data_IF_776699866404
#
_entry.id   IF_776699866404
#
_cell.length_a   1.000
_cell.length_b   1.000
_cell.length_c   1.000
_cell.angle_alpha   90.00
_cell.angle_beta   90.00
_cell.angle_gamma   90.00
#
_symmetry.space_group_name_H-M   'P 1'
#
loop_
_entity.id
_entity.type
_entity.pdbx_description
1 polymer ?
#
# COMPACT_ATOMS: atom_id res chain seq x y z
N UNK A 1 35.78 -10.59 35.64
CA UNK A 1 35.52 -11.89 34.63
C UNK A 1 33.71 -11.59 34.18
N UNK A 2 33.71 -11.12 33.45
CA UNK A 2 32.38 -11.27 32.39
C UNK A 2 32.33 -10.77 31.09
N UNK A 3 32.91 -11.11 30.12
CA UNK A 3 32.50 -10.95 28.90
C UNK A 3 31.56 -11.15 27.91
N UNK A 4 30.69 -10.06 27.91
CA UNK A 4 29.21 -10.60 27.24
C UNK A 4 29.64 -10.15 25.50
N UNK A 5 29.41 -11.74 25.44
CA UNK A 5 30.07 -11.99 24.51
C UNK A 5 28.60 -11.43 22.90
N UNK A 6 28.54 -10.38 22.59
CA UNK A 6 27.43 -10.01 21.77
C UNK A 6 27.92 -10.60 19.87
N UNK A 7 26.65 -11.77 19.97
CA UNK A 7 26.78 -12.45 18.57
C UNK A 7 26.31 -11.49 17.63
N UNK A 8 27.14 -10.27 16.83
CA UNK A 8 27.05 -10.30 15.29
C UNK A 8 26.66 -11.13 14.48
N UNK A 9 25.16 -11.29 14.27
CA UNK A 9 24.66 -12.14 13.10
C UNK A 9 25.30 -11.47 11.77
N UNK A 10 26.11 -12.11 11.31
CA UNK A 10 27.00 -12.00 9.65
C UNK A 10 25.71 -11.53 9.01
N UNK A 11 25.08 -10.82 7.96
CA UNK A 11 24.23 -10.40 7.18
C UNK A 11 25.10 -9.93 5.72
N UNK A 12 25.59 -11.25 5.31
CA UNK A 12 26.46 -11.40 3.68
C UNK A 12 24.88 -11.90 3.06
N UNK A 13 24.11 -11.23 2.22
CA UNK A 13 23.10 -12.50 1.23
C UNK A 13 23.90 -12.92 0.15
N UNK A 14 23.92 -14.07 0.51
CA UNK A 14 24.39 -15.58 -0.14
C UNK A 14 23.97 -15.49 -1.57
N UNK A 15 24.52 -15.19 -3.15
CA UNK A 15 23.36 -15.07 -3.87
C UNK A 15 23.39 -16.29 -4.73
N UNK A 16 21.73 -16.60 -4.65
CA UNK A 16 21.56 -17.95 -5.58
C UNK A 16 20.35 -19.13 -4.40
N UNK A 17 20.21 -18.51 -3.17
CA UNK A 17 19.36 -18.95 -2.72
C UNK A 17 17.97 -19.16 -1.93
N UNK A 18 17.47 -18.02 -3.06
CA UNK A 18 15.83 -17.65 -2.89
C UNK A 18 15.05 -18.43 -3.66
N UNK A 19 13.78 -18.41 -2.52
CA UNK A 19 12.57 -19.19 -3.13
C UNK A 19 11.67 -18.63 -3.40
N UNK A 20 11.52 -17.19 -3.14
CA UNK A 20 10.90 -16.39 -3.78
C UNK A 20 11.57 -14.88 -3.90
N UNK A 21 11.13 -14.96 -4.75
CA UNK A 21 11.47 -12.76 -5.09
C UNK A 21 10.68 -12.11 -5.07
N UNK A 22 11.01 -10.81 -4.90
CA UNK A 22 9.94 -8.98 -5.66
C UNK A 22 11.12 -8.45 -6.53
N UNK A 23 10.91 -8.42 -7.46
CA UNK A 23 11.46 -7.27 -8.32
C UNK A 23 10.86 -5.71 -8.33
N UNK A 24 11.12 -4.93 -7.56
CA UNK A 24 11.06 -3.63 -7.47
C UNK A 24 11.19 -2.72 -8.64
N UNK A 25 10.57 -1.70 -9.10
CA UNK A 25 11.06 -1.52 -10.65
C UNK A 25 11.07 0.49 -10.06
N UNK A 26 11.98 1.12 -9.58
CA UNK A 26 12.09 2.53 -9.30
C UNK A 26 11.90 3.29 -10.24
N UNK A 27 12.23 3.05 -11.39
CA UNK A 27 11.73 3.47 -12.44
C UNK A 27 10.42 3.82 -12.99
N UNK A 28 9.53 2.80 -12.81
CA UNK A 28 8.21 2.79 -12.94
C UNK A 28 7.15 3.10 -11.50
N UNK A 29 8.03 3.25 -10.22
CA UNK A 29 7.82 4.26 -9.15
C UNK A 29 7.98 5.82 -9.31
N UNK A 30 8.78 5.94 -9.65
CA UNK A 30 9.09 7.87 -10.38
C UNK A 30 8.05 7.55 -11.22
N UNK A 31 8.11 7.41 -12.36
CA UNK A 31 7.33 7.65 -13.03
C UNK A 31 5.58 8.14 -13.02
N UNK A 32 4.98 6.99 -11.95
CA UNK A 32 3.78 6.59 -11.74
C UNK A 32 3.62 7.85 -10.74
N UNK A 33 4.82 8.57 -9.54
CA UNK A 33 4.66 9.79 -8.89
C UNK A 33 4.10 10.92 -10.07
N UNK A 34 5.37 11.55 -10.83
CA UNK A 34 5.33 12.03 -11.60
C UNK A 34 3.74 12.19 -12.85
N UNK A 35 3.34 11.14 -12.76
CA UNK A 35 2.21 10.86 -13.72
C UNK A 35 0.58 10.83 -12.57
N UNK A 36 1.05 10.75 -11.74
CA UNK A 36 -0.08 11.35 -10.84
C UNK A 36 0.11 12.57 -10.21
N UNK A 37 1.40 13.41 -10.30
CA UNK A 37 1.64 15.11 -10.11
C UNK A 37 1.30 15.67 -11.39
N UNK A 38 1.34 15.20 -12.32
CA UNK A 38 0.31 16.15 -13.70
C UNK A 38 -0.91 15.83 -13.70
N UNK A 39 -1.74 14.86 -13.29
CA UNK A 39 -2.69 15.01 -12.71
C UNK A 39 -3.43 15.30 -11.90
N UNK A 40 -2.38 15.68 -10.55
CA UNK A 40 -3.46 16.69 -9.66
C UNK A 40 -3.14 17.98 -10.45
N UNK A 41 -3.02 18.53 -11.29
CA UNK A 41 -2.84 20.13 -12.37
C UNK A 41 -1.87 21.04 -11.24
N UNK A 42 -3.01 21.87 -10.48
CA UNK A 42 -2.48 22.80 -9.71
C UNK A 42 -1.62 22.71 -8.21
N UNK A 43 -2.11 21.58 -8.05
CA UNK A 43 -1.81 20.64 -7.26
C UNK A 43 -0.94 20.19 -6.58
N UNK A 44 0.01 20.85 -5.28
CA UNK A 44 0.90 20.37 -5.00
C UNK A 44 1.02 18.17 -4.52
N UNK A 45 1.85 17.62 -5.21
CA UNK A 45 1.53 16.06 -5.07
C UNK A 45 2.62 15.29 -3.46
N UNK A 46 1.91 14.91 -2.99
CA UNK A 46 2.78 14.07 -1.58
C UNK A 46 3.16 12.50 -2.42
N UNK A 47 3.83 11.73 -1.26
CA UNK A 47 3.93 10.57 -1.61
C UNK A 47 3.64 9.88 -0.18
N UNK A 48 2.43 8.99 0.03
CA UNK A 48 1.88 8.22 0.82
C UNK A 48 3.22 7.25 0.94
N UNK A 49 3.78 6.80 2.16
CA UNK A 49 4.67 5.53 2.44
C UNK A 49 4.32 4.86 3.63
N UNK A 50 3.13 5.16 3.81
CA UNK A 50 3.23 4.07 5.24
C UNK A 50 2.96 2.46 4.83
N UNK A 51 3.11 1.71 6.39
CA UNK A 51 3.34 0.33 5.95
C UNK A 51 4.53 -0.21 5.23
N UNK A 52 5.90 0.24 5.27
CA UNK A 52 6.97 0.22 4.46
C UNK A 52 6.86 0.59 2.82
N UNK A 53 6.24 1.51 2.72
CA UNK A 53 5.68 2.12 1.52
C UNK A 53 5.15 0.93 0.93
N UNK A 54 4.00 0.52 1.63
CA UNK A 54 3.01 -0.48 0.90
C UNK A 54 3.85 -2.05 0.56
N UNK A 55 4.09 -2.35 1.16
CA UNK A 55 5.43 -3.63 1.37
C UNK A 55 6.46 -3.33 0.43
N UNK A 56 7.18 -2.83 0.01
CA UNK A 56 8.12 -2.43 -1.15
C UNK A 56 9.40 -1.95 -0.68
N UNK A 57 9.47 -1.72 1.12
CA UNK A 57 10.20 -0.91 1.28
C UNK A 57 10.43 0.55 1.30
N UNK A 58 10.28 1.20 2.70
CA UNK A 58 10.13 2.42 2.93
C UNK A 58 11.50 3.83 2.20
N UNK A 59 12.99 3.19 2.69
CA UNK A 59 14.06 3.80 2.64
C UNK A 59 13.87 4.04 0.77
N UNK A 60 14.01 3.01 0.44
CA UNK A 60 14.36 3.13 -1.30
C UNK A 60 12.91 3.82 -2.13
N UNK A 61 11.90 3.47 -2.05
CA UNK A 61 10.85 4.28 -2.19
C UNK A 61 10.92 5.94 -1.87
N UNK A 62 11.46 6.41 -0.70
CA UNK A 62 11.29 7.59 -0.41
C UNK A 62 12.49 8.18 -1.09
N UNK A 63 13.46 7.77 -1.21
CA UNK A 63 15.19 8.59 -2.12
C UNK A 63 14.52 8.59 -3.89
N UNK A 64 13.91 7.35 -4.20
CA UNK A 64 12.81 7.46 -5.37
C UNK A 64 11.85 8.70 -5.79
N UNK A 65 10.90 8.70 -4.67
CA UNK A 65 9.68 9.67 -4.72
C UNK A 65 10.25 11.21 -4.30
N UNK A 66 11.56 11.07 -3.53
CA UNK A 66 12.30 12.77 -3.31
C UNK A 66 12.76 12.71 -4.71
N UNK A 67 13.80 12.20 -5.01
CA UNK A 67 14.41 12.75 -6.71
C UNK A 67 13.51 13.05 -7.33
N UNK A 68 11.93 12.06 -7.76
CA UNK A 68 10.94 12.58 -8.50
C UNK A 68 10.39 13.80 -8.91
N UNK A 69 10.42 14.32 -7.57
CA UNK A 69 10.41 15.53 -7.41
C UNK A 69 9.15 15.88 -5.44
N UNK A 70 8.96 14.78 -5.30
CA UNK A 70 8.09 14.79 -3.83
C UNK A 70 8.88 15.68 -2.73
N UNK A 71 7.82 16.14 -2.18
CA UNK A 71 8.36 17.18 -1.02
C UNK A 71 7.66 17.13 0.25
N UNK A 72 6.29 16.27 0.17
CA UNK A 72 5.37 16.01 1.25
C UNK A 72 5.67 14.84 1.14
N UNK A 73 5.27 14.04 2.26
CA UNK A 73 5.15 13.00 2.35
C UNK A 73 4.37 12.36 3.48
N UNK A 74 3.73 11.55 3.42
CA UNK A 74 3.07 11.07 4.70
C UNK A 74 3.07 9.50 5.47
N UNK A 75 2.83 9.56 6.42
CA UNK A 75 2.92 7.97 7.20
C UNK A 75 2.03 7.62 7.63
N UNK A 76 2.10 6.70 8.31
CA UNK A 76 0.77 6.57 9.14
C UNK A 76 1.05 6.90 10.66
N UNK A 77 2.16 6.21 11.37
CA UNK A 77 2.83 6.67 12.51
C UNK A 77 3.78 7.16 12.33
N UNK A 78 4.06 7.71 13.61
CA UNK A 78 5.69 8.51 14.24
C UNK A 78 6.86 7.73 13.88
N UNK A 79 6.45 6.27 14.23
CA UNK A 79 8.06 5.42 13.84
C UNK A 79 8.20 4.96 12.47
N UNK A 80 7.32 5.19 11.72
CA UNK A 80 7.74 5.17 10.30
C UNK A 80 7.94 6.77 10.12
N UNK A 81 7.51 8.18 10.39
CA UNK A 81 8.01 9.04 10.29
C UNK A 81 9.57 9.52 10.48
N UNK A 82 9.53 8.60 11.91
CA UNK A 82 11.05 8.93 12.01
C UNK A 82 12.07 8.04 11.61
N UNK A 83 11.84 7.00 10.77
CA UNK A 83 12.20 6.28 10.10
C UNK A 83 13.02 7.16 8.67
N UNK A 84 11.65 7.57 8.18
CA UNK A 84 11.50 7.98 7.01
C UNK A 84 12.61 9.59 6.88
N UNK A 85 12.44 10.24 8.54
CA UNK A 85 13.34 11.50 8.57
C UNK A 85 14.93 11.04 8.74
N UNK A 86 15.40 9.96 9.13
CA UNK A 86 16.44 9.42 8.59
C UNK A 86 17.26 9.61 7.36
N UNK A 87 15.72 9.00 6.62
CA UNK A 87 16.35 9.01 5.16
C UNK A 87 15.91 10.24 4.25
N UNK A 88 15.55 11.08 5.02
CA UNK A 88 15.07 12.78 4.00
C UNK A 88 14.85 13.58 4.55
N UNK A 89 15.90 14.10 4.98
CA UNK A 89 16.35 15.27 6.55
C UNK A 89 15.45 16.99 5.88
N UNK A 90 15.31 17.01 4.55
CA UNK A 90 14.71 17.94 4.28
C UNK A 90 13.51 18.45 3.87
N UNK A 91 12.54 17.38 3.67
CA UNK A 91 11.26 17.26 3.51
C UNK A 91 10.06 17.41 5.04
N UNK A 92 8.80 17.90 4.28
CA UNK A 92 7.74 17.87 5.08
C UNK A 92 6.70 16.24 5.21
N UNK A 93 6.92 15.73 6.51
CA UNK A 93 6.32 14.35 7.14
C UNK A 93 5.39 14.67 8.06
N UNK A 94 3.93 14.11 6.82
CA UNK A 94 3.10 14.30 7.98
C UNK A 94 2.21 12.87 8.46
N UNK A 95 1.84 12.99 9.87
CA UNK A 95 1.61 12.00 10.23
C UNK A 95 0.31 11.55 10.76
N UNK A 96 -0.25 10.45 9.99
CA UNK A 96 -1.77 10.29 9.96
C UNK A 96 -2.45 9.71 11.08
N UNK A 97 -1.83 8.96 12.00
CA UNK A 97 -2.42 8.35 13.71
C UNK A 97 -2.77 9.82 14.52
N UNK A 98 -1.85 11.10 14.40
CA UNK A 98 -1.94 12.03 14.71
C UNK A 98 -1.15 11.66 16.15
N UNK A 99 -1.65 12.38 17.02
CA UNK A 99 -0.08 12.45 18.41
C UNK A 99 -0.89 11.90 19.95
N UNK A 100 -0.66 11.27 20.30
CA UNK A 100 -0.97 10.72 21.62
C UNK A 100 0.01 10.91 22.67
N UNK A 101 -0.43 10.88 24.39
CA UNK A 101 0.61 10.65 25.26
C UNK A 101 1.63 9.92 25.44
N UNK A 102 2.94 10.42 25.44
CA UNK A 102 3.64 9.63 25.41
C UNK A 102 4.68 9.67 23.68
N UNK A 103 4.24 10.04 22.86
CA UNK A 103 4.36 10.22 21.94
C UNK A 103 5.38 11.39 21.06
N UNK A 104 4.80 12.56 22.03
CA UNK A 104 5.01 13.78 21.42
C UNK A 104 7.06 14.05 21.54
N UNK A 105 7.64 12.87 22.12
CA UNK A 105 8.90 13.06 21.78
C UNK A 105 9.41 12.97 20.59
N UNK A 106 9.16 12.18 19.77
CA UNK A 106 9.12 11.65 18.27
C UNK A 106 8.74 12.84 17.28
N UNK A 107 7.47 13.18 17.73
CA UNK A 107 6.95 14.28 17.04
C UNK A 107 8.14 15.92 16.36
N UNK A 108 8.56 15.90 18.13
CA UNK A 108 9.79 17.12 18.39
C UNK A 108 11.21 16.83 17.75
N UNK A 109 11.47 15.58 18.04
CA UNK A 109 12.62 15.18 17.72
C UNK A 109 13.11 14.88 16.52
N UNK A 110 12.50 14.43 15.72
CA UNK A 110 11.95 14.12 14.23
C UNK A 110 11.58 15.37 13.32
N UNK A 111 11.06 16.31 13.94
CA UNK A 111 10.24 17.72 13.39
C UNK A 111 9.13 16.86 12.46
N UNK A 112 8.16 16.03 12.83
CA UNK A 112 7.20 15.45 12.36
C UNK A 112 6.31 16.29 12.07
N UNK A 113 4.91 16.50 11.50
CA UNK A 113 3.55 17.20 11.51
C UNK A 113 2.38 16.27 11.96
N UNK A 114 1.86 15.91 13.23
CA UNK A 114 0.58 16.12 13.47
C UNK A 114 -0.79 15.84 12.75
N UNK A 115 -1.08 15.03 12.68
CA UNK A 115 -2.44 14.97 11.89
C UNK A 115 -3.31 14.53 12.94
N UNK A 116 -4.03 16.08 13.44
CA UNK A 116 -4.80 15.68 14.63
C UNK A 116 -6.34 15.47 14.60
N UNK A 117 -6.95 14.56 14.86
CA UNK A 117 -8.08 13.95 14.79
C UNK A 117 -9.46 13.93 15.32
N UNK A 118 -8.69 14.17 16.57
CA UNK A 118 -9.90 14.11 17.81
C UNK A 118 -9.68 15.30 18.98
N UNK A 119 -10.45 15.73 19.42
CA UNK A 119 -10.28 16.91 20.80
C UNK A 119 -9.27 16.31 21.61
N UNK A 120 -8.96 14.71 21.84
CA UNK A 120 -7.72 14.36 22.73
C UNK A 120 -6.44 14.98 22.24
N UNK A 121 -6.48 14.70 21.19
CA UNK A 121 -5.20 14.49 20.06
C UNK A 121 -4.93 16.14 20.12
N UNK A 122 -5.80 16.58 20.13
CA UNK A 122 -5.90 18.77 20.22
C UNK A 122 -5.26 18.76 21.54
N UNK A 123 -5.63 18.76 22.71
CA UNK A 123 -5.65 18.94 24.30
C UNK A 123 -3.58 17.89 24.49
N UNK A 124 -3.52 16.51 24.28
CA UNK A 124 -2.17 17.00 23.94
C UNK A 124 -1.47 17.72 23.15
N UNK A 125 -2.05 17.79 22.17
CA UNK A 125 -0.92 18.84 21.50
C UNK A 125 -0.63 19.95 21.76
N UNK A 126 -1.77 20.78 21.91
CA UNK A 126 -2.07 21.73 23.19
C UNK A 126 -1.31 22.14 24.17
N UNK A 127 -0.91 21.04 24.90
CA UNK A 127 -0.52 21.17 25.88
C UNK A 127 0.92 20.37 26.28
N UNK A 128 1.67 19.91 24.41
CA UNK A 128 2.73 19.68 24.20
C UNK A 128 3.54 21.15 23.86
N UNK A 129 2.66 21.98 23.18
CA UNK A 129 3.28 23.18 23.13
C UNK A 129 2.92 24.82 23.71
N UNK A 130 2.34 24.46 24.96
CA UNK A 130 2.38 25.20 25.97
C UNK A 130 3.27 26.44 26.39
N UNK A 131 4.67 25.55 26.76
CA UNK A 131 5.80 26.13 26.98
C UNK A 131 6.27 27.27 26.11
N UNK A 132 5.24 27.84 24.65
CA UNK A 132 5.92 28.84 23.71
C UNK A 132 6.56 28.27 22.96
N UNK A 133 6.36 26.86 22.54
CA UNK A 133 7.18 26.12 21.55
C UNK A 133 6.38 26.10 19.82
N UNK A 134 7.05 26.58 19.06
CA UNK A 134 6.04 26.82 17.79
C UNK A 134 6.25 25.10 17.33
N UNK A 135 4.83 24.52 16.62
CA UNK A 135 5.37 23.24 15.58
C UNK A 135 4.00 23.43 15.30
N UNK A 136 3.95 23.32 13.64
CA UNK A 136 2.99 22.90 12.56
C UNK A 136 2.15 21.52 13.19
N UNK A 137 1.03 21.79 12.93
CA UNK A 137 -0.10 20.57 13.29
C UNK A 137 -1.07 20.94 11.67
N UNK A 138 -1.38 19.82 11.60
CA UNK A 138 -3.12 19.19 10.13
C UNK A 138 -4.38 19.15 11.12
N UNK A 139 -5.23 19.80 10.65
CA UNK A 139 -6.54 19.60 11.07
C UNK A 139 -7.15 18.54 10.41
N UNK A 140 -7.50 17.42 11.16
CA UNK A 140 -8.54 16.69 10.23
C UNK A 140 -9.88 16.61 10.79
N UNK A 141 -10.86 16.55 9.56
CA UNK A 141 -12.21 16.92 9.59
C UNK A 141 -12.82 15.63 8.63
N UNK A 142 -13.69 14.61 9.34
CA UNK A 142 -14.53 13.91 8.85
C UNK A 142 -15.80 14.17 8.20
N UNK A 143 -15.71 13.80 6.62
CA UNK A 143 -16.87 14.34 6.13
C UNK A 143 -18.16 13.14 5.50
N UNK A 144 -17.53 12.03 6.20
CA UNK A 144 -18.02 11.22 5.85
C UNK A 144 -17.46 9.44 5.96
N UNK A 145 -16.11 9.21 6.09
CA UNK A 145 -15.76 8.26 6.08
C UNK A 145 -15.80 7.59 7.67
N UNK A 146 -15.73 8.12 8.50
CA UNK A 146 -16.60 7.82 9.87
C UNK A 146 -15.48 6.85 10.77
N UNK A 147 -14.28 7.80 10.21
CA UNK A 147 -12.75 6.67 11.07
C UNK A 147 -12.25 7.40 11.99
N UNK A 148 -11.40 8.78 11.66
CA UNK A 148 -10.93 9.62 12.25
C UNK A 148 -11.34 10.98 11.70
N UNK A 149 -10.99 12.08 12.53
CA UNK A 149 -11.15 13.85 11.94
C UNK A 149 -12.29 14.27 13.25
N UNK A 150 -12.35 15.38 13.35
CA UNK A 150 -13.64 16.24 14.30
C UNK A 150 -15.19 16.22 13.07
N UNK A 151 -15.81 16.11 13.62
CA UNK A 151 -16.85 16.53 12.85
C UNK A 151 -17.52 18.05 12.52
N UNK A 152 -17.99 18.52 11.16
CA UNK A 152 -17.76 19.17 10.25
C UNK A 152 -18.42 20.07 11.19
N UNK A 153 -19.22 20.33 12.36
CA UNK A 153 -20.07 21.18 13.32
C UNK A 153 -18.80 21.62 14.04
N UNK A 154 -18.02 20.08 15.09
CA UNK A 154 -17.21 20.62 15.85
C UNK A 154 -15.92 21.19 15.08
N UNK A 155 -15.64 21.24 13.79
CA UNK A 155 -14.54 21.85 13.22
C UNK A 155 -14.92 23.45 12.84
N UNK A 156 -16.32 23.50 12.46
CA UNK A 156 -16.69 24.98 12.43
C UNK A 156 -16.88 25.69 14.06
N UNK A 157 -17.01 25.01 14.91
CA UNK A 157 -17.02 25.55 16.08
C UNK A 157 -16.12 25.68 16.59
N UNK A 158 -14.51 25.04 16.51
CA UNK A 158 -13.53 25.22 16.76
C UNK A 158 -13.09 26.36 15.59
N UNK A 159 -13.47 26.66 14.57
CA UNK A 159 -13.17 27.93 14.07
C UNK A 159 -13.35 29.06 14.49
N UNK A 160 -14.79 29.20 14.76
CA UNK A 160 -15.56 30.41 15.28
C UNK A 160 -14.79 30.91 17.14
N UNK A 161 -14.20 29.89 17.85
CA UNK A 161 -13.50 30.16 18.84
C UNK A 161 -12.88 31.32 19.25
N UNK A 162 -13.62 32.28 19.70
CA UNK A 162 -12.35 33.88 19.97
C UNK A 162 -10.98 32.94 21.16
N UNK A 163 -11.95 32.07 21.98
CA UNK A 163 -11.04 31.69 23.32
C UNK A 163 -9.88 30.33 22.92
N UNK A 164 -9.73 30.40 21.72
CA UNK A 164 -8.81 29.61 21.36
C UNK A 164 -7.58 29.81 21.02
N UNK A 165 -7.16 28.98 21.74
CA UNK A 165 -5.39 29.21 22.03
C UNK A 165 -4.81 29.91 20.60
N UNK A 166 -4.01 31.13 20.50
CA UNK A 166 -3.55 31.40 19.30
C UNK A 166 -2.49 30.85 18.84
N UNK A 167 -1.84 29.86 20.07
CA UNK A 167 -0.85 28.51 19.35
C UNK A 167 -1.42 27.41 18.53
N UNK A 168 -2.29 27.33 18.66
CA UNK A 168 -3.41 26.56 17.62
C UNK A 168 -3.54 27.27 16.42
N UNK A 169 -2.51 26.83 15.43
CA UNK A 169 -2.78 27.50 13.91
C UNK A 169 -2.19 26.26 13.15
N UNK A 170 -3.51 25.38 13.04
CA UNK A 170 -3.38 24.11 11.97
C UNK A 170 -2.67 24.77 10.60
N UNK A 171 -1.89 24.32 9.71
CA UNK A 171 -0.86 24.91 8.62
C UNK A 171 -2.11 24.03 7.52
N UNK A 172 -2.96 23.40 7.51
CA UNK A 172 -3.29 22.73 6.75
C UNK A 172 -4.72 22.16 7.44
N UNK A 173 -6.00 21.75 6.61
CA UNK A 173 -7.00 21.20 6.58
C UNK A 173 -6.97 19.71 5.90
N UNK A 174 -7.69 18.42 6.20
CA UNK A 174 -7.27 17.61 5.61
C UNK A 174 -8.59 16.79 5.76
N UNK A 175 -9.14 15.98 5.18
CA UNK A 175 -10.19 14.64 4.83
C UNK A 175 -9.58 13.59 3.75
N UNK A 176 -10.55 13.02 4.06
CA UNK A 176 -10.22 11.29 3.70
C UNK A 176 -11.39 10.95 2.40
N UNK A 177 -11.90 11.09 1.23
CA UNK A 177 -13.04 10.20 -0.01
C UNK A 177 -12.88 8.79 0.71
N UNK A 178 -14.35 8.36 1.06
CA UNK A 178 -14.72 7.07 1.17
C UNK A 178 -15.35 6.44 0.08
N UNK A 179 -15.45 6.78 -1.01
CA UNK A 179 -15.97 5.73 -2.04
C UNK A 179 -15.38 6.91 -3.50
N UNK A 180 -14.42 6.84 -3.20
CA UNK A 180 -13.32 7.73 -4.66
C UNK A 180 -13.06 6.93 -6.05
N UNK A 181 -12.90 5.41 -5.23
CA UNK A 181 -12.63 4.35 -6.21
C UNK A 181 -14.13 4.06 -7.27
N UNK A 182 -15.77 4.46 -6.78
CA UNK A 182 -16.09 4.64 -7.95
C UNK A 182 -16.80 5.22 -7.65
N UNK A 183 -16.33 6.03 -9.24
CA UNK A 183 -16.56 8.01 -8.88
C UNK A 183 -17.73 8.30 -9.26
N UNK A 184 -18.64 7.74 -9.47
CA UNK A 184 -20.17 7.75 -9.52
C UNK A 184 -20.87 8.04 -8.04
N UNK A 185 -20.45 7.73 -7.20
CA UNK A 185 -21.16 7.43 -5.70
C UNK A 185 -21.70 8.66 -5.13
N UNK A 186 -22.77 8.91 -4.89
CA UNK A 186 -22.97 10.24 -4.52
C UNK A 186 -22.50 10.88 -3.02
N UNK A 187 -21.69 9.94 -2.12
CA UNK A 187 -21.47 10.38 -1.09
C UNK A 187 -20.23 11.72 -1.64
N UNK A 188 -19.08 11.18 -2.80
CA UNK A 188 -18.07 11.79 -3.32
C UNK A 188 -18.45 13.34 -3.27
N UNK A 189 -19.78 13.60 -3.77
CA UNK A 189 -20.08 15.18 -3.98
C UNK A 189 -20.60 15.59 -2.43
N UNK A 190 -21.23 14.62 -2.14
CA UNK A 190 -21.64 15.20 -0.05
C UNK A 190 -20.20 14.99 0.65
N UNK A 191 -19.37 14.55 0.41
CA UNK A 191 -17.68 14.99 1.12
C UNK A 191 -17.42 15.98 0.63
N UNK A 192 -17.30 16.41 -0.66
CA UNK A 192 -16.61 17.87 -1.38
C UNK A 192 -17.64 18.66 -0.75
N UNK A 193 -18.86 18.69 -0.79
CA UNK A 193 -19.70 20.22 -0.03
C UNK A 193 -19.42 20.39 1.50
N UNK A 194 -19.42 19.04 1.90
CA UNK A 194 -19.17 19.55 3.74
C UNK A 194 -17.18 19.71 3.58
N UNK A 195 -16.32 19.33 2.74
CA UNK A 195 -15.32 19.78 3.12
C UNK A 195 -15.07 21.11 2.64
N UNK A 196 -15.76 21.73 1.54
CA UNK A 196 -15.59 22.92 1.57
C UNK A 196 -16.24 24.01 2.17
N UNK A 197 -17.62 23.95 3.16
CA UNK A 197 -17.63 24.17 4.15
C UNK A 197 -16.84 24.25 5.39
N UNK A 198 -15.80 22.97 5.78
CA UNK A 198 -14.94 23.56 6.68
C UNK A 198 -13.45 24.20 6.18
N UNK A 199 -13.21 24.00 4.86
CA UNK A 199 -12.01 25.04 4.21
C UNK A 199 -12.58 26.80 4.70
N UNK A 200 -13.72 26.94 4.19
CA UNK A 200 -14.02 28.48 4.13
C UNK A 200 -13.75 28.41 5.52
N UNK A 201 -14.20 28.10 6.48
CA UNK A 201 -14.08 28.71 8.16
C UNK A 201 -12.67 29.13 8.60
N UNK A 202 -12.01 28.06 7.99
CA UNK A 202 -10.26 27.88 8.25
C UNK A 202 -9.40 28.88 6.87
N UNK A 203 -9.63 29.87 7.00
CA UNK A 203 -9.37 31.63 5.98
C UNK A 203 -7.55 31.09 6.07
N UNK A 204 -6.89 31.55 4.84
CA UNK A 204 -5.46 31.22 4.50
C UNK A 204 -4.77 30.02 4.88
N UNK A 205 -5.35 28.62 5.15
CA UNK A 205 -4.63 27.45 5.23
C UNK A 205 -4.75 26.69 3.95
N UNK A 206 -3.69 25.62 3.61
CA UNK A 206 -3.54 24.79 2.64
C UNK A 206 -5.09 23.31 2.73
N UNK A 207 -5.45 23.15 2.10
CA UNK A 207 -6.12 21.69 2.39
C UNK A 207 -6.07 20.68 1.26
N UNK A 208 -5.99 19.42 1.74
CA UNK A 208 -6.48 18.19 1.10
C UNK A 208 -7.39 17.14 1.28
N UNK A 209 -7.70 16.70 0.34
CA UNK A 209 -8.88 16.01 0.18
C UNK A 209 -8.85 14.32 -0.69
N UNK A 210 -8.35 14.52 -1.71
CA UNK A 210 -7.77 13.59 -2.88
C UNK A 210 -7.15 12.43 -2.58
N UNK A 211 -6.73 11.51 -2.30
CA UNK A 211 -6.07 10.35 -2.09
C UNK A 211 -6.34 10.02 -3.86
N UNK A 212 -5.85 8.48 -3.77
CA UNK A 212 -4.96 7.78 -5.27
C UNK A 212 -6.16 8.50 -6.61
N UNK A 213 -7.50 7.65 -5.63
CA UNK A 213 -8.90 7.39 -6.21
C UNK A 213 -9.67 8.94 -6.55
N UNK A 214 -9.37 9.70 -5.46
CA UNK A 214 -9.96 11.12 -5.47
C UNK A 214 -9.16 12.03 -6.49
N UNK A 215 -7.89 12.23 -6.69
CA UNK A 215 -7.33 12.58 -8.23
C UNK A 215 -7.77 12.46 -9.02
N UNK A 216 -8.67 11.36 -10.05
CA UNK A 216 -9.20 11.12 -10.69
C UNK A 216 -10.98 11.68 -11.11
N UNK A 217 -11.29 11.66 -9.77
CA UNK A 217 -12.55 12.59 -9.93
C UNK A 217 -12.61 14.02 -10.09
N UNK A 218 -11.24 14.95 -10.32
CA UNK A 218 -11.35 15.67 -11.51
C UNK A 218 -10.80 16.76 -10.03
N UNK A 219 -9.97 18.31 -10.67
CA UNK A 219 -9.43 19.00 -10.22
C UNK A 219 -10.08 19.43 -9.11
N UNK A 220 -12.14 19.69 -9.57
CA UNK A 220 -12.81 20.26 -7.44
C UNK A 220 -12.11 19.31 -6.27
N UNK A 221 -11.58 18.04 -6.42
CA UNK A 221 -10.96 17.44 -5.74
C UNK A 221 -9.73 17.85 -4.80
N UNK A 222 -8.83 18.24 -5.66
CA UNK A 222 -7.51 18.29 -5.77
C UNK A 222 -6.97 19.36 -4.55
N UNK A 223 -7.53 20.39 -4.09
CA UNK A 223 -7.72 21.61 -3.22
C UNK A 223 -5.71 21.49 -3.69
N UNK A 224 -4.67 22.48 -2.81
CA UNK A 224 -3.81 22.66 -2.38
C UNK A 224 -2.48 21.23 -2.38
N UNK A 225 -3.38 20.53 -2.08
CA UNK A 225 -2.40 19.08 -1.82
C UNK A 225 -2.71 17.77 -2.34
N UNK A 226 -2.48 16.78 -2.69
CA UNK A 226 -2.97 15.53 -3.12
C UNK A 226 -2.12 14.71 -2.37
N UNK A 227 -2.96 13.71 -2.48
CA UNK A 227 -2.27 12.38 -1.44
C UNK A 227 -1.95 11.09 -2.35
N UNK A 228 -1.79 10.97 -3.21
CA UNK A 228 -1.40 9.65 -3.61
C UNK A 228 -1.13 8.60 -3.36
N UNK A 229 -1.62 6.91 -2.87
CA UNK A 229 -1.39 6.09 -2.56
C UNK A 229 -0.63 5.17 -3.16
N UNK A 230 -2.00 3.77 -3.30
CA UNK A 230 -1.67 2.56 -4.18
C UNK A 230 -1.03 3.24 -5.53
N UNK A 231 -1.74 4.54 -6.35
CA UNK A 231 -1.35 4.27 -7.55
C UNK A 231 0.06 4.94 -8.02
N UNK A 232 0.88 4.96 -6.85
CA UNK A 232 2.41 5.50 -6.88
C UNK A 232 2.81 4.08 -7.20
N UNK A 233 2.26 2.53 -6.75
CA UNK A 233 2.86 1.66 -6.11
C UNK A 233 2.78 0.78 -7.48
N UNK A 234 2.09 1.42 -8.88
CA UNK A 234 1.16 0.39 -9.89
C UNK A 234 -0.23 -0.26 -9.76
N UNK A 235 -0.94 0.00 -8.28
CA UNK A 235 -2.00 -0.43 -8.09
C UNK A 235 -3.19 0.04 -8.64
N UNK A 236 -4.27 -0.43 -8.84
CA UNK A 236 -5.49 -0.13 -9.43
C UNK A 236 -6.26 1.68 -8.40
N UNK A 237 -7.04 2.28 -8.23
CA UNK A 237 -7.23 3.04 -7.69
C UNK A 237 -8.54 3.29 -7.72
N UNK A 238 -9.28 3.27 -9.07
CA UNK A 238 -10.58 3.10 -9.54
C UNK A 238 -11.18 1.54 -9.94
N UNK A 239 -12.28 1.16 -9.67
CA UNK A 239 -13.02 0.05 -9.95
C UNK A 239 -13.56 -0.36 -11.30
N UNK A 240 -12.94 -1.31 -11.71
CA UNK A 240 -13.77 -2.07 -13.31
C UNK A 240 -13.27 -0.37 -14.44
N UNK A 241 -12.05 -0.07 -14.26
CA UNK A 241 -11.84 1.01 -15.29
C UNK A 241 -10.20 0.39 -15.26
N UNK A 242 -9.70 0.75 -16.68
CA UNK A 242 -8.48 0.11 -17.02
C UNK A 242 -7.11 0.93 -16.27
N UNK A 243 -6.67 0.16 -15.35
CA UNK A 243 -5.46 0.79 -14.10
C UNK A 243 -4.18 1.87 -15.53
N UNK A 244 -4.33 2.63 -14.90
CA UNK A 244 -3.29 3.63 -16.27
C UNK A 244 -1.53 3.59 -15.47
N UNK A 245 -1.81 3.13 -14.18
CA UNK A 245 -0.14 2.44 -13.85
C UNK A 245 0.56 1.69 -14.24
N UNK A 246 2.06 2.06 -14.02
CA UNK A 246 3.17 0.77 -14.51
C UNK A 246 3.12 0.15 -13.53
N UNK A 247 3.20 -0.96 -13.61
CA UNK A 247 3.27 -2.34 -12.78
C UNK A 247 4.63 -1.80 -12.10
N UNK A 248 4.68 -1.73 -10.56
CA UNK A 248 5.76 -1.62 -10.15
C UNK A 248 6.92 -2.74 -9.34
N UNK A 249 6.11 -3.94 -9.29
CA UNK A 249 6.60 -5.32 -8.25
C UNK A 249 6.47 -6.41 -9.11
N UNK A 250 7.15 -6.95 -9.47
CA UNK A 250 6.80 -8.26 -10.08
C UNK A 250 6.97 -9.04 -8.55
N UNK A 251 6.32 -10.57 -8.35
CA UNK A 251 6.33 -11.39 -7.64
C UNK A 251 6.82 -12.83 -8.25
N UNK A 252 7.66 -13.43 -8.29
CA UNK A 252 7.50 -14.61 -8.35
C UNK A 252 8.12 -15.24 -7.69
N UNK A 253 7.79 -16.58 -7.79
CA UNK A 253 8.55 -17.97 -6.42
C UNK A 253 9.26 -19.09 -7.46
N UNK A 254 9.94 -19.92 -7.44
CA UNK A 254 10.62 -21.31 -7.33
C UNK A 254 9.75 -21.99 -7.45
N UNK A 255 10.07 -22.73 -8.46
CA UNK A 255 8.97 -24.38 -8.46
C UNK A 255 10.34 -25.43 -7.76
N UNK A 256 9.75 -26.01 -7.10
CA UNK A 256 10.84 -27.05 -6.62
C UNK A 256 10.75 -28.53 -7.07
N UNK A 257 9.10 -28.07 -7.28
CA UNK A 257 9.48 -29.63 -8.13
C UNK A 257 7.69 -29.77 -9.23
N UNK A 258 8.16 -30.49 -10.51
CA UNK A 258 7.41 -31.00 -11.53
C UNK A 258 6.80 -32.19 -11.48
N UNK A 259 5.04 -32.40 -10.73
CA UNK A 259 4.59 -33.62 -10.99
C UNK A 259 3.98 -34.01 -11.60
N UNK A 260 3.48 -35.32 -12.01
CA UNK A 260 2.58 -35.85 -12.76
C UNK A 260 1.27 -36.63 -11.93
N UNK A 261 0.16 -36.45 -12.15
CA UNK A 261 -0.90 -37.17 -11.62
C UNK A 261 -1.66 -38.04 -12.35
N UNK A 262 -2.45 -38.70 -12.23
CA UNK A 262 -3.33 -39.81 -13.32
C UNK A 262 -4.91 -39.25 -12.97
N UNK A 263 -5.49 -38.94 -13.99
CA UNK A 263 -7.17 -39.26 -13.43
C UNK A 263 -7.80 -39.82 -12.61
N UNK A 264 -8.50 -39.20 -11.42
CA UNK A 264 -8.95 -39.88 -10.31
C UNK A 264 -7.85 -39.32 -8.59
N UNK A 265 -6.86 -38.56 -9.43
CA UNK A 265 -5.99 -38.41 -8.35
C UNK A 265 -6.33 -36.97 -8.09
N UNK A 266 -5.65 -36.24 -6.75
CA UNK A 266 -6.03 -34.83 -6.41
C UNK A 266 -4.66 -34.39 -5.94
N UNK A 267 -5.49 -33.25 -5.63
CA UNK A 267 -4.13 -31.94 -4.68
C UNK A 267 -4.36 -31.61 -4.02
N UNK A 268 -3.11 -31.34 -2.72
CA UNK A 268 -3.05 -30.28 -1.62
C UNK A 268 -4.32 -30.68 -0.58
N UNK A 269 -4.22 -29.84 0.02
CA UNK A 269 -5.23 -29.97 1.61
C UNK A 269 -6.91 -30.79 1.00
N UNK A 270 -7.45 -31.60 1.83
CA UNK A 270 -8.99 -32.11 1.53
C UNK A 270 -8.86 -32.62 0.37
N UNK A 271 -8.23 -33.01 -0.67
CA UNK A 271 -8.59 -32.87 -2.07
C UNK A 271 -9.63 -32.42 -2.69
N UNK A 272 -9.79 -31.05 -2.55
CA UNK A 272 -10.92 -30.44 -2.98
C UNK A 272 -11.07 -29.94 -4.49
N UNK A 273 -9.63 -30.55 -5.48
CA UNK A 273 -9.75 -30.67 -6.74
C UNK A 273 -9.41 -32.02 -7.07
N UNK A 274 -10.08 -32.99 -7.42
CA UNK A 274 -9.79 -34.47 -8.29
C UNK A 274 -9.40 -33.99 -10.00
N UNK A 275 -8.54 -34.61 -10.40
CA UNK A 275 -8.23 -34.48 -11.43
C UNK A 275 -8.86 -35.38 -12.66
N UNK A 276 -9.66 -35.03 -13.75
CA UNK A 276 -10.22 -35.20 -14.85
C UNK A 276 -9.48 -36.29 -15.80
N UNK A 277 -8.25 -35.82 -16.12
CA UNK A 277 -7.32 -36.30 -16.30
C UNK A 277 -6.50 -36.47 -16.24
N UNK A 278 -5.04 -36.42 -16.96
CA UNK A 278 -3.53 -36.77 -16.35
C UNK A 278 -3.11 -35.16 -16.48
N UNK A 279 -2.50 -34.93 -15.21
CA UNK A 279 -2.45 -33.36 -15.11
C UNK A 279 -0.82 -33.26 -14.58
N UNK A 280 0.15 -32.34 -15.02
CA UNK A 280 1.31 -31.97 -14.94
C UNK A 280 1.22 -30.46 -13.58
N UNK A 281 1.69 -31.13 -12.59
CA UNK A 281 1.51 -29.80 -11.44
C UNK A 281 2.80 -29.43 -11.24
N UNK A 282 3.00 -28.34 -11.35
CA UNK A 282 4.14 -27.38 -10.76
C UNK A 282 4.34 -27.10 -9.12
N UNK A 283 5.26 -27.35 -8.21
CA UNK A 283 4.87 -26.92 -7.32
C UNK A 283 5.86 -25.62 -6.70
N UNK A 284 5.50 -24.50 -6.77
CA UNK A 284 5.95 -22.99 -6.17
C UNK A 284 6.24 -23.22 -4.71
N UNK A 285 7.22 -22.66 -4.62
CA UNK A 285 7.98 -21.97 -3.15
C UNK A 285 7.41 -21.25 -2.63
N UNK A 286 6.05 -20.76 -2.37
CA UNK A 286 5.29 -19.72 -2.04
C UNK A 286 3.72 -20.26 -1.55
N UNK A 287 3.33 -19.34 -0.44
CA UNK A 287 2.01 -19.93 1.03
C UNK A 287 1.75 -18.95 1.34
N UNK A 288 0.60 -19.11 2.31
CA UNK A 288 0.29 -17.84 2.84
C UNK A 288 1.33 -16.81 3.85
N UNK A 289 1.96 -17.77 4.53
CA UNK A 289 3.07 -17.30 5.35
C UNK A 289 3.86 -16.17 4.78
N UNK A 290 4.26 -16.70 3.44
CA UNK A 290 4.52 -15.62 2.68
C UNK A 290 3.84 -14.01 2.23
N UNK A 291 2.36 -14.50 2.55
CA UNK A 291 1.54 -13.03 1.78
C UNK A 291 0.78 -13.76 1.17
N UNK A 292 1.43 -15.14 0.12
CA UNK A 292 0.31 -15.15 -0.93
C UNK A 292 -1.16 -16.12 -0.44
N UNK A 293 -2.30 -15.29 -0.52
CA UNK A 293 -3.40 -15.05 0.46
C UNK A 293 -4.25 -17.30 -0.08
N UNK A 294 -4.50 -17.36 1.68
CA UNK A 294 -5.11 -18.35 1.43
C UNK A 294 -6.70 -18.69 0.72
N UNK A 295 -7.20 -17.89 0.30
CA UNK A 295 -8.25 -17.15 -0.53
C UNK A 295 -7.58 -17.31 -1.64
N UNK A 296 -6.94 -17.25 -2.42
CA UNK A 296 -6.51 -17.08 -4.10
C UNK A 296 -6.18 -18.66 -4.27
N UNK A 297 -6.61 -19.20 -3.85
CA UNK A 297 -7.02 -21.01 -3.28
C UNK A 297 -7.65 -21.42 -5.06
N UNK A 298 -7.18 -22.47 -5.75
CA UNK A 298 -7.97 -22.15 -6.95
C UNK A 298 -9.61 -23.70 -6.51
N UNK A 299 -9.05 -23.94 -5.21
CA UNK A 299 -10.29 -25.23 -4.22
C UNK A 299 -11.05 -24.90 -2.88
N UNK A 300 -11.67 -25.43 -2.39
CA UNK A 300 -11.63 -25.99 -1.09
C UNK A 300 -11.91 -24.72 -0.53
N UNK A 301 -11.58 -23.51 -0.75
CA UNK A 301 -12.43 -21.85 0.37
C UNK A 301 -13.97 -21.85 -0.07
N UNK A 302 -14.04 -20.81 1.29
CA UNK A 302 -15.38 -20.58 1.08
C UNK A 302 -16.04 -19.48 -0.33
N UNK A 303 -14.73 -18.44 -0.25
CA UNK A 303 -14.86 -17.82 -1.79
C UNK A 303 -15.09 -18.38 -3.06
N UNK A 304 -14.81 -19.84 -3.48
CA UNK A 304 -15.44 -20.87 -4.33
C UNK A 304 -16.58 -21.02 -4.68
N UNK A 305 -17.74 -20.33 -3.37
CA UNK A 305 -19.19 -20.41 -3.53
C UNK A 305 -19.75 -19.31 -4.06
N UNK A 306 -18.73 -18.36 -5.00
CA UNK A 306 -19.06 -17.23 -5.15
C UNK A 306 -19.31 -17.19 -6.54
N UNK A 307 -18.57 -17.98 -7.64
CA UNK A 307 -18.12 -18.54 -9.09
C UNK A 307 -17.11 -17.14 -9.18
N UNK A 308 -15.80 -16.66 -8.31
CA UNK A 308 -14.96 -16.13 -8.43
C UNK A 308 -14.24 -17.37 -9.02
N UNK A 309 -13.38 -17.28 -9.62
CA UNK A 309 -12.06 -18.29 -10.20
C UNK A 309 -11.54 -17.89 -8.97
N UNK A 310 -10.23 -19.02 -9.26
CA UNK A 310 -8.81 -18.50 -8.62
C UNK A 310 -7.73 -18.35 -8.79
N UNK A 311 -6.93 -17.73 -8.18
CA UNK A 311 -5.86 -17.30 -8.90
C UNK A 311 -5.18 -18.41 -9.80
N UNK A 312 -4.33 -17.17 -11.00
CA UNK A 312 -3.22 -17.93 -11.70
C UNK A 312 -1.72 -17.44 -11.84
N UNK A 313 -1.10 -18.17 -12.31
CA UNK A 313 0.38 -17.48 -12.22
C UNK A 313 0.89 -17.43 -13.95
N UNK A 314 1.93 -17.04 -14.13
CA UNK A 314 2.31 -17.13 -15.77
C UNK A 314 3.84 -17.89 -15.69
N UNK A 315 3.94 -18.59 -16.71
CA UNK A 315 5.29 -19.56 -16.92
C UNK A 315 5.09 -19.53 -18.45
N UNK A 316 6.53 -19.03 -19.11
CA UNK A 316 6.57 -18.63 -20.71
C UNK A 316 5.77 -18.09 -21.47
N UNK A 317 4.97 -17.25 -20.30
CA UNK A 317 4.10 -16.37 -21.32
C UNK A 317 2.72 -16.46 -21.21
N UNK A 318 2.76 -17.84 -20.92
CA UNK A 318 1.13 -18.18 -20.48
C UNK A 318 0.44 -19.02 -19.56
N UNK A 319 -0.56 -17.93 -18.60
CA UNK A 319 -1.33 -18.18 -18.17
C UNK A 319 -1.19 -19.89 -17.26
N UNK A 320 -1.67 -19.90 -16.26
CA UNK A 320 -1.41 -21.05 -15.83
C UNK A 320 -2.26 -21.51 -14.31
N UNK A 321 -3.56 -21.88 -13.96
CA UNK A 321 -4.37 -22.12 -13.42
C UNK A 321 -3.70 -22.67 -11.57
N UNK A 322 -4.14 -21.74 -10.66
CA UNK A 322 -3.57 -22.29 -9.18
C UNK A 322 -4.74 -23.29 -9.07
N UNK A 323 -4.58 -24.36 -9.12
CA UNK A 323 -5.24 -26.11 -8.52
C UNK A 323 -5.11 -26.48 -7.31
N UNK A 324 -5.96 -26.84 -6.36
CA UNK A 324 -6.42 -27.04 -4.81
C UNK A 324 -6.31 -25.45 -4.13
N UNK A 325 -5.71 -26.28 -2.82
CA UNK A 325 -5.31 -24.61 -1.30
C UNK A 325 -4.45 -24.44 -2.00
N UNK A 326 -3.95 -23.41 -1.41
CA UNK A 326 -2.84 -22.86 -1.17
C UNK A 326 -2.45 -23.13 0.28
N UNK A 327 -1.44 -23.48 0.52
CA UNK A 327 -0.79 -23.93 2.08
C UNK A 327 0.16 -23.02 2.16
N UNK A 328 0.83 -23.47 3.93
CA UNK A 328 1.31 -22.58 4.51
C UNK A 328 2.84 -22.18 3.61
N UNK A 329 3.39 -22.97 2.76
CA UNK A 329 4.57 -22.42 2.27
C UNK A 329 4.42 -22.78 0.53
N UNK A 330 3.86 -23.66 0.19
CA UNK A 330 3.37 -24.38 -0.86
C UNK A 330 2.03 -24.24 -1.59
N UNK A 331 2.22 -23.70 -3.11
CA UNK A 331 1.22 -23.09 -4.56
C UNK A 331 1.48 -24.29 -5.32
N UNK A 332 0.26 -25.00 -5.71
CA UNK A 332 0.14 -26.12 -6.93
C UNK A 332 -0.34 -25.08 -8.37
N UNK A 333 0.68 -25.44 -9.22
CA UNK A 333 -0.07 -25.10 -10.45
C UNK A 333 -0.48 -25.90 -11.69
N UNK A 334 -1.18 -26.19 -12.17
CA UNK A 334 -1.63 -26.85 -13.45
C UNK A 334 -1.12 -26.59 -14.85
N UNK A 335 0.31 -26.78 -15.17
CA UNK A 335 1.19 -26.77 -16.01
C UNK A 335 0.81 -27.76 -17.62
N UNK A 336 -0.08 -28.64 -17.07
CA UNK A 336 -0.74 -29.69 -18.56
C UNK A 336 -1.00 -29.08 -20.10
N UNK A 337 -1.32 -27.81 -19.66
CA UNK A 337 -1.24 -27.15 -21.37
C UNK A 337 -0.20 -26.82 -21.40
N UNK A 338 1.30 -26.71 -21.10
CA UNK A 338 2.21 -26.08 -21.42
C UNK A 338 3.00 -26.97 -22.13
N UNK A 339 4.12 -26.54 -23.29
CA UNK A 339 4.82 -28.25 -24.27
C UNK A 339 5.20 -29.06 -22.93
N UNK A 340 5.43 -30.37 -23.51
CA UNK A 340 5.81 -31.39 -22.81
C UNK A 340 7.48 -30.90 -22.36
N UNK A 341 8.41 -30.88 -21.21
CA UNK A 341 9.52 -30.73 -20.22
C UNK A 341 10.14 -29.28 -20.54
N UNK A 342 9.09 -28.05 -20.50
CA UNK A 342 9.14 -26.87 -20.88
C UNK A 342 9.53 -26.14 -19.38
N UNK A 343 8.94 -27.01 -18.39
CA UNK A 343 8.98 -26.25 -17.24
C UNK A 343 9.23 -27.26 -15.93
N UNK A 344 10.61 -26.69 -15.48
CA UNK A 344 11.48 -27.44 -14.91
C UNK A 344 11.48 -27.27 -13.38
N UNK A 345 11.47 -27.90 -12.21
CA UNK A 345 12.32 -27.46 -11.05
C UNK A 345 13.65 -26.27 -11.31
N UNK A 346 13.48 -25.04 -10.38
CA UNK A 346 14.14 -24.45 -10.58
C UNK A 346 13.81 -22.77 -10.95
N UNK A 347 13.24 -23.28 -12.06
CA UNK A 347 12.42 -22.22 -13.19
C UNK A 347 11.28 -21.05 -11.89
N UNK A 348 11.24 -20.14 -12.04
CA UNK A 348 10.35 -19.18 -11.60
C UNK A 348 9.36 -18.80 -11.88
N UNK A 349 7.99 -18.70 -11.90
CA UNK A 349 6.60 -18.51 -11.68
C UNK A 349 6.24 -17.05 -11.16
N UNK A 350 5.76 -16.45 -12.42
CA UNK A 350 5.12 -15.17 -12.02
C UNK A 350 3.93 -15.26 -11.26
N UNK A 351 3.42 -14.82 -9.77
CA UNK A 351 2.48 -14.98 -9.27
C UNK A 351 1.87 -13.63 -9.65
N UNK A 352 2.22 -12.54 -9.45
CA UNK A 352 1.40 -11.11 -10.40
C UNK A 352 2.71 -10.17 -10.13
N UNK A 353 2.40 -9.31 -11.64
CA UNK A 353 3.80 -8.61 -11.78
C UNK A 353 2.72 -8.06 -13.08
N UNK A 354 4.49 -7.79 -14.34
CA UNK A 354 4.02 -7.27 -15.94
C UNK A 354 3.21 -8.11 -16.33
N UNK A 355 3.03 -9.47 -16.30
CA UNK A 355 2.28 -10.06 -17.02
C UNK A 355 0.98 -10.89 -16.15
N UNK A 356 0.76 -10.15 -14.96
CA UNK A 356 -0.22 -10.95 -14.39
C UNK A 356 -0.63 -9.80 -13.41
N UNK A 357 -1.32 -8.75 -14.10
CA UNK A 357 -1.68 -7.47 -13.14
C UNK A 357 -2.54 -7.86 -11.57
N UNK A 358 -1.31 -7.42 -10.56
CA UNK A 358 -2.18 -7.06 -9.46
C UNK A 358 -3.38 -7.43 -9.05
N UNK A 359 -4.30 -6.33 -9.51
CA UNK A 359 -5.69 -6.19 -9.44
C UNK A 359 -6.28 -7.34 -9.91
N UNK A 360 -5.95 -8.84 -10.40
CA UNK A 360 -6.24 -9.45 -11.17
C UNK A 360 -6.43 -10.74 -10.37
N UNK A 361 -5.50 -10.50 -9.62
CA UNK A 361 -5.26 -11.65 -8.54
C UNK A 361 -5.94 -10.83 -7.02
N UNK A 362 -5.60 -9.84 -7.00
CA UNK A 362 -6.44 -9.35 -5.67
C UNK A 362 -7.95 -9.95 -6.04
N UNK A 363 -8.87 -9.38 -7.14
CA UNK A 363 -10.25 -10.00 -7.41
C UNK A 363 -10.24 -11.44 -7.23
N UNK A 364 -9.16 -12.62 -7.57
CA UNK A 364 -9.76 -13.58 -7.47
C UNK A 364 -9.40 -14.38 -5.91
N UNK A 365 -8.34 -13.22 -5.08
CA UNK A 365 -8.97 -13.59 -3.90
C UNK A 365 -9.70 -12.44 -3.05
N UNK A 366 -10.74 -11.90 -4.11
CA UNK A 366 -11.82 -11.38 -2.87
C UNK A 366 -11.09 -10.06 -2.02
N UNK A 367 -10.44 -9.52 -2.76
CA UNK A 367 -9.41 -8.09 -1.74
C UNK A 367 -9.46 -7.32 -2.82
N UNK A 368 -8.30 -6.25 -2.55
CA UNK A 368 -7.54 -5.28 -3.53
C UNK A 368 -6.44 -5.73 -3.19
N UNK A 369 -5.86 -4.60 -3.86
CA UNK A 369 -4.19 -4.69 -4.30
C UNK A 369 -2.94 -3.82 -3.39
N UNK A 370 -3.96 -3.43 -2.40
CA UNK A 370 -3.21 -2.95 -1.18
C UNK A 370 -3.15 -4.02 -0.37
N UNK A 371 -3.96 -5.15 0.01
CA UNK A 371 -3.67 -5.69 0.79
C UNK A 371 -2.78 -6.76 0.15
N UNK A 372 -2.57 -7.45 -1.27
CA UNK A 372 -1.87 -8.45 -1.37
C UNK A 372 -0.17 -7.53 -1.11
N UNK A 373 -0.05 -6.03 -1.49
CA UNK A 373 1.23 -5.52 -1.29
C UNK A 373 1.67 -5.72 -0.44
N UNK A 374 0.71 -5.35 0.92
CA UNK A 374 1.01 -5.14 2.29
C UNK A 374 1.28 -6.28 2.99
N UNK A 375 0.53 -7.50 2.52
CA UNK A 375 1.36 -8.91 2.88
C UNK A 375 2.21 -9.20 2.48
N UNK A 376 3.02 -8.91 1.75
CA UNK A 376 4.41 -9.65 1.01
C UNK A 376 5.05 -9.91 2.25
N UNK A 377 5.79 -11.26 3.02
CA UNK A 377 6.44 -10.62 4.05
C UNK A 377 7.83 -10.69 3.95
N UNK A 378 8.41 -10.86 5.06
CA UNK A 378 10.07 -10.92 4.98
C UNK A 378 11.02 -12.12 4.13
N UNK A 379 10.24 -12.93 3.79
CA UNK A 379 10.74 -14.26 3.19
C UNK A 379 10.95 -13.93 1.66
N UNK A 380 10.69 -12.97 1.17
CA UNK A 380 11.08 -12.79 -0.53
C UNK A 380 12.17 -11.77 0.19
N UNK A 381 13.35 -12.12 -1.46
CA UNK A 381 14.40 -11.41 -1.55
C UNK A 381 13.42 -10.07 -2.49
N UNK A 382 13.79 -8.79 -1.90
CA UNK A 382 13.99 -7.35 -2.52
C UNK A 382 14.86 -7.24 -3.40
N UNK A 383 14.32 -7.49 -4.93
CA UNK A 383 15.41 -6.52 -5.54
C UNK A 383 15.30 -5.34 -5.96
N UNK A 384 15.83 -3.94 -6.40
CA UNK A 384 15.23 -3.03 -6.94
C UNK A 384 16.21 -2.92 -8.15
N UNK A 385 15.96 -2.68 -9.08
CA UNK A 385 16.00 -2.57 -10.51
C UNK A 385 15.86 -0.49 -10.73
N UNK A 386 16.83 -0.45 -10.89
CA UNK A 386 16.96 0.72 -11.91
C UNK A 386 17.04 0.69 -12.81
N UNK A 387 16.14 1.11 -14.10
CA UNK A 387 16.65 1.53 -15.22
C UNK A 387 17.79 1.77 -15.65
N UNK A 388 18.87 1.26 -16.19
CA UNK A 388 19.60 1.91 -17.37
C UNK A 388 19.28 3.15 -17.98
N UNK A 389 19.72 4.21 -17.61
CA UNK A 389 19.37 5.07 -18.69
C UNK A 389 19.71 5.08 -20.39
#
# INVERSE_FOLDING_TARGET
MSTHHTHARSTLPVAGEDHARLTIDLSALADNWRAMARRSGAARTAAVLKADAYGIGLEPAARTFHLAGARDFFVATPAEGAALRATLPDVRIYVLSGMWAGSERLFFEFDLVPVIASEEQLAVFMAAVSDGRDHPCVLHVDTGMSRLGLRVEDALALAGDVARPASFSPIMLLSHLACADEPSHPLNRQQLQRFRTAVDAFDGIDATLANSAGIFLGEDYHFTLTRPGISLYGGAAVNDVPNPMKPVVTAEARILQVREAKAGESVSYGATTVFSRGTRIAVAAVGYADGYMRALSGSGVPLRKTNIPGASGVLHGRTVPLIGRVTMDLTHFDVTDLPEGSVRAGDFIELFGRNMPIEDVARAGGTIDYELLTSLGSRYERRYEAVKK
#
